data_IF_454760903601
#
_entry.id   IF_454760903601
#
_cell.length_a   1.000
_cell.length_b   1.000
_cell.length_c   1.000
_cell.angle_alpha   90.00
_cell.angle_beta   90.00
_cell.angle_gamma   90.00
#
_symmetry.space_group_name_H-M   'P 1'
#
loop_
_entity.id
_entity.type
_entity.pdbx_description
1 polymer ?
#
# COMPACT_ATOMS: atom_id res chain seq x y z
N UNK A 1 72.01 -80.35 -37.85
CA UNK A 1 70.33 -80.57 -37.61
C UNK A 1 70.43 -81.04 -36.63
N UNK A 2 69.36 -80.90 -35.68
CA UNK A 2 68.49 -79.73 -35.87
C UNK A 2 68.06 -79.24 -34.33
N UNK A 3 67.35 -78.08 -34.19
CA UNK A 3 66.18 -77.50 -33.64
C UNK A 3 65.84 -77.49 -32.40
N UNK A 4 65.21 -76.63 -31.48
CA UNK A 4 64.64 -75.23 -31.71
C UNK A 4 63.67 -75.10 -30.22
N UNK A 5 64.18 -73.50 -29.93
CA UNK A 5 62.88 -72.90 -28.98
C UNK A 5 62.47 -73.04 -27.99
N UNK A 6 61.89 -72.55 -26.87
CA UNK A 6 61.05 -71.64 -27.02
C UNK A 6 61.54 -70.68 -25.60
N UNK A 7 61.85 -69.03 -25.48
CA UNK A 7 60.57 -67.93 -25.46
C UNK A 7 59.56 -68.48 -24.58
N UNK A 8 59.56 -67.59 -23.01
CA UNK A 8 58.51 -66.46 -22.93
C UNK A 8 57.51 -67.05 -21.89
N UNK A 9 57.37 -66.52 -20.66
CA UNK A 9 56.05 -66.42 -20.21
C UNK A 9 56.52 -65.50 -18.74
N UNK A 10 56.70 -64.09 -19.52
CA UNK A 10 55.17 -63.01 -19.61
C UNK A 10 54.96 -62.65 -18.23
N UNK A 11 55.36 -61.63 -17.79
CA UNK A 11 54.69 -60.56 -16.83
C UNK A 11 53.03 -60.29 -17.25
N UNK A 12 52.25 -60.90 -16.50
CA UNK A 12 51.25 -60.44 -16.31
C UNK A 12 50.36 -60.29 -14.58
N UNK A 13 51.42 -59.13 -14.28
CA UNK A 13 50.54 -59.03 -12.45
C UNK A 13 51.00 -57.46 -12.50
N UNK A 14 50.23 -56.74 -13.30
CA UNK A 14 50.73 -54.93 -12.84
C UNK A 14 49.14 -54.83 -13.58
N UNK A 15 48.16 -55.14 -14.08
CA UNK A 15 46.90 -54.31 -14.79
C UNK A 15 45.65 -54.07 -14.17
N UNK A 16 45.31 -54.67 -12.88
CA UNK A 16 44.37 -54.69 -12.35
C UNK A 16 44.43 -53.74 -11.24
N UNK A 17 45.40 -52.64 -10.24
CA UNK A 17 45.48 -51.68 -9.81
C UNK A 17 45.12 -50.40 -9.89
N UNK A 18 45.17 -50.27 -11.23
CA UNK A 18 44.65 -49.17 -12.13
C UNK A 18 43.37 -49.06 -12.06
N UNK A 19 42.35 -49.83 -12.13
CA UNK A 19 40.92 -49.53 -12.65
C UNK A 19 39.99 -48.80 -11.53
N UNK A 20 40.37 -49.44 -10.03
CA UNK A 20 39.82 -49.37 -9.10
C UNK A 20 40.46 -47.89 -8.48
N UNK A 21 41.00 -47.37 -8.36
CA UNK A 21 42.04 -46.10 -8.33
C UNK A 21 40.96 -44.85 -9.22
N UNK A 22 40.49 -45.22 -10.05
CA UNK A 22 39.98 -43.94 -11.12
C UNK A 22 38.02 -44.21 -10.64
N UNK A 23 37.69 -45.38 -10.52
CA UNK A 23 36.01 -45.61 -9.91
C UNK A 23 36.07 -44.57 -8.42
N UNK A 24 36.88 -44.55 -7.44
CA UNK A 24 36.83 -43.99 -6.37
C UNK A 24 36.35 -42.47 -6.62
N UNK A 25 37.94 -41.79 -7.25
CA UNK A 25 37.64 -40.35 -7.59
C UNK A 25 36.76 -39.53 -8.21
N UNK A 26 35.62 -40.75 -9.20
CA UNK A 26 34.88 -40.20 -10.05
C UNK A 26 33.21 -39.96 -9.35
N UNK A 27 33.64 -40.34 -8.16
CA UNK A 27 32.32 -40.65 -6.96
C UNK A 27 32.42 -39.95 -5.95
N UNK A 28 33.79 -38.96 -6.08
CA UNK A 28 33.81 -37.31 -4.91
C UNK A 28 33.20 -36.29 -5.56
N UNK A 29 33.29 -36.48 -7.14
CA UNK A 29 33.47 -35.38 -7.82
C UNK A 29 31.99 -35.22 -7.81
N UNK A 30 30.48 -36.19 -7.75
CA UNK A 30 29.43 -35.96 -8.48
C UNK A 30 28.71 -35.82 -6.73
N UNK A 31 29.11 -35.91 -5.36
CA UNK A 31 28.53 -35.56 -4.41
C UNK A 31 28.41 -34.98 -4.13
N UNK A 32 29.68 -33.52 -4.23
CA UNK A 32 29.61 -32.18 -3.81
C UNK A 32 28.78 -31.21 -4.91
N UNK A 33 28.15 -31.59 -6.08
CA UNK A 33 27.38 -30.60 -6.89
C UNK A 33 25.62 -30.81 -6.24
N UNK A 34 25.51 -31.66 -5.32
CA UNK A 34 24.27 -31.73 -4.92
C UNK A 34 24.66 -30.96 -3.41
N UNK A 35 25.04 -29.75 -3.18
CA UNK A 35 25.19 -28.64 -2.50
C UNK A 35 23.94 -28.10 -3.20
N UNK A 36 22.84 -28.74 -2.94
CA UNK A 36 21.09 -27.91 -3.28
C UNK A 36 21.67 -26.61 -2.38
N UNK A 37 21.42 -25.71 -3.72
CA UNK A 37 20.84 -24.42 -3.77
C UNK A 37 19.57 -24.15 -2.93
N UNK A 38 19.64 -24.43 -1.95
CA UNK A 38 18.55 -23.93 -0.94
C UNK A 38 18.51 -22.81 -0.91
N UNK A 39 18.43 -22.03 -1.78
CA UNK A 39 17.78 -20.48 -1.97
C UNK A 39 16.80 -20.62 -1.67
N UNK A 40 16.24 -20.32 -0.39
CA UNK A 40 15.16 -19.94 0.67
C UNK A 40 14.75 -18.73 -0.22
N UNK A 41 14.42 -18.66 -0.94
CA UNK A 41 13.55 -17.36 -1.55
C UNK A 41 12.59 -17.13 -0.36
N UNK A 42 13.45 -16.04 0.27
CA UNK A 42 12.47 -15.70 1.13
C UNK A 42 10.81 -15.39 0.21
N UNK A 43 10.07 -15.82 0.49
CA UNK A 43 8.79 -14.82 -0.19
C UNK A 43 8.51 -13.61 0.74
N UNK A 44 8.86 -12.57 -0.45
CA UNK A 44 8.40 -11.52 0.00
C UNK A 44 7.05 -10.83 0.59
N UNK A 45 6.49 -11.56 1.75
CA UNK A 45 4.84 -11.01 1.90
C UNK A 45 4.81 -9.84 2.32
N UNK A 46 3.75 -9.40 2.09
CA UNK A 46 3.52 -7.88 2.03
C UNK A 46 2.83 -8.18 3.42
N UNK A 47 2.88 -7.55 5.14
CA UNK A 47 2.81 -7.66 5.75
C UNK A 47 1.47 -6.15 5.81
N UNK A 48 0.09 -6.43 6.14
CA UNK A 48 -0.39 -5.33 6.44
C UNK A 48 -0.05 -4.57 8.21
N UNK A 49 -0.05 -3.33 8.00
CA UNK A 49 0.55 -2.86 8.70
C UNK A 49 -0.77 -2.33 9.43
N UNK A 50 -1.51 -1.53 8.64
CA UNK A 50 -2.91 -1.10 9.53
C UNK A 50 -3.99 -1.22 8.57
N UNK A 51 -5.13 -1.49 8.89
CA UNK A 51 -6.32 -1.49 7.72
C UNK A 51 -7.60 -0.96 8.45
N UNK A 52 -8.61 -0.27 8.07
CA UNK A 52 -9.59 0.26 8.57
C UNK A 52 -10.85 0.42 7.82
N UNK A 53 -11.73 -0.65 7.43
CA UNK A 53 -13.14 -0.60 6.88
C UNK A 53 -14.08 -0.32 7.96
N UNK A 54 -14.02 0.44 9.05
CA UNK A 54 -14.73 1.31 9.87
C UNK A 54 -16.30 0.66 9.98
N UNK A 55 -16.56 -0.52 9.72
CA UNK A 55 -17.33 -1.21 10.15
C UNK A 55 -17.89 -1.38 11.36
N UNK A 56 -16.92 -1.25 12.32
CA UNK A 56 -16.63 -1.08 14.28
C UNK A 56 -17.73 0.66 14.50
N UNK A 57 -17.40 0.72 13.65
CA UNK A 57 -18.31 2.55 13.82
C UNK A 57 -17.44 3.40 14.98
N UNK A 58 -15.57 2.91 14.30
CA UNK A 58 -14.33 3.63 15.27
C UNK A 58 -13.50 3.89 13.66
N UNK A 59 -12.53 4.55 13.73
CA UNK A 59 -11.23 4.96 13.05
C UNK A 59 -10.16 4.09 13.31
N UNK A 60 -10.87 3.05 14.12
CA UNK A 60 -9.28 2.44 15.18
C UNK A 60 -8.04 3.06 15.61
N UNK A 61 -7.02 2.77 14.55
CA UNK A 61 -5.77 3.30 15.27
C UNK A 61 -5.67 4.98 14.74
N UNK A 62 -6.32 5.14 13.33
CA UNK A 62 -6.37 6.05 13.19
C UNK A 62 -6.62 7.05 13.72
N UNK A 63 -6.00 8.47 13.89
CA UNK A 63 -6.50 9.96 14.28
C UNK A 63 -6.95 10.80 13.27
N UNK A 64 -8.12 11.50 13.80
CA UNK A 64 -8.58 12.69 13.07
C UNK A 64 -8.07 13.70 13.49
N UNK A 65 -7.80 14.10 12.33
CA UNK A 65 -7.11 16.08 12.01
C UNK A 65 -7.59 16.67 11.39
N UNK A 66 -7.21 18.02 11.40
CA UNK A 66 -7.85 19.35 11.11
C UNK A 66 -6.44 20.06 10.99
N UNK A 67 -6.57 21.00 9.28
CA UNK A 67 -5.65 21.83 8.97
C UNK A 67 -5.98 22.87 9.61
N UNK A 68 -4.64 24.24 9.75
CA UNK A 68 -4.88 25.37 10.51
C UNK A 68 -6.12 25.96 10.44
N UNK A 69 -6.99 26.23 8.88
CA UNK A 69 -8.08 26.76 8.53
C UNK A 69 -9.12 25.92 8.01
N UNK A 70 -8.96 24.68 8.79
CA UNK A 70 -9.35 23.21 8.09
C UNK A 70 -11.24 23.12 9.20
N UNK A 71 -11.69 22.62 8.03
CA UNK A 71 -12.88 21.58 9.09
C UNK A 71 -12.50 19.97 8.69
N UNK A 72 -12.95 19.47 9.67
CA UNK A 72 -13.27 17.98 9.48
C UNK A 72 -14.63 17.87 10.19
N UNK A 73 -15.38 17.39 9.13
CA UNK A 73 -17.00 16.76 9.33
C UNK A 73 -17.80 18.27 9.91
N UNK A 74 -18.38 17.74 10.85
CA UNK A 74 -19.65 18.92 11.43
C UNK A 74 -20.70 18.16 12.87
N UNK A 75 -21.88 18.70 12.59
CA UNK A 75 -22.55 18.00 13.69
C UNK A 75 -22.78 16.49 13.93
N UNK A 76 -22.14 15.70 15.29
CA UNK A 76 -22.25 14.51 15.06
C UNK A 76 -20.96 13.81 14.88
N UNK A 77 -19.98 14.37 14.06
CA UNK A 77 -18.69 13.71 14.27
C UNK A 77 -17.99 12.79 15.47
N UNK A 78 -17.30 11.82 15.21
CA UNK A 78 -17.29 11.16 13.33
C UNK A 78 -18.26 10.76 13.21
N UNK A 79 -19.30 10.93 12.21
CA UNK A 79 -20.10 10.04 11.46
C UNK A 79 -19.72 8.88 10.62
N UNK A 80 -20.34 7.85 10.80
CA UNK A 80 -20.68 6.52 10.50
C UNK A 80 -21.83 6.07 9.59
N UNK A 81 -21.87 5.80 7.82
CA UNK A 81 -22.90 5.80 7.52
C UNK A 81 -22.54 4.58 6.26
N UNK A 82 -24.03 3.41 6.14
CA UNK A 82 -23.98 2.91 4.68
C UNK A 82 -23.41 3.63 4.03
N UNK A 83 -22.20 2.93 2.91
CA UNK A 83 -21.98 3.42 2.06
C UNK A 83 -21.97 2.21 0.47
N UNK A 84 -21.98 2.61 -0.27
CA UNK A 84 -20.65 1.91 -1.13
C UNK A 84 -19.69 2.86 -2.34
N UNK A 85 -18.67 2.54 -1.59
CA UNK A 85 -17.49 3.55 -1.54
C UNK A 85 -16.48 2.89 -3.18
N UNK A 86 -16.57 1.60 -3.03
CA UNK A 86 -16.18 0.75 -4.39
C UNK A 86 -16.87 0.85 -5.81
N UNK A 87 -18.37 1.43 -5.86
CA UNK A 87 -19.20 0.95 -6.69
C UNK A 87 -19.17 -0.58 -7.09
N UNK A 88 -19.29 -1.11 -6.26
CA UNK A 88 -19.29 -2.53 -6.19
C UNK A 88 -20.74 -3.36 -6.01
N UNK A 89 -21.73 -2.55 -5.69
CA UNK A 89 -23.19 -3.03 -5.04
C UNK A 89 -22.85 -3.14 -3.50
N UNK A 90 -21.56 -3.95 -2.87
CA UNK A 90 -21.27 -3.95 -1.82
C UNK A 90 -21.94 -2.87 -1.02
N UNK A 91 -22.23 -2.85 0.39
CA UNK A 91 -22.59 -1.98 1.42
C UNK A 91 -21.79 -2.42 2.50
N UNK A 92 -20.74 -1.48 2.44
CA UNK A 92 -19.98 -1.24 4.04
C UNK A 92 -20.30 0.24 4.55
N UNK A 93 -19.89 0.02 5.99
CA UNK A 93 -19.77 1.51 6.93
C UNK A 93 -18.66 2.39 6.53
N UNK A 94 -19.21 3.26 6.07
CA UNK A 94 -17.82 4.36 5.12
C UNK A 94 -17.64 5.52 6.69
N UNK A 95 -16.44 5.99 6.61
CA UNK A 95 -16.30 7.25 7.51
C UNK A 95 -16.80 8.36 6.66
N UNK A 96 -17.72 9.05 6.97
CA UNK A 96 -18.46 10.49 6.12
C UNK A 96 -18.05 11.75 6.91
N UNK A 97 -17.58 12.42 6.38
CA UNK A 97 -17.04 14.22 6.36
C UNK A 97 -17.26 14.86 5.74
N UNK A 98 -17.21 16.35 5.97
CA UNK A 98 -17.60 17.68 5.10
C UNK A 98 -15.76 18.12 5.98
N UNK A 99 -15.06 18.70 4.34
CA UNK A 99 -14.15 19.31 4.65
C UNK A 99 -14.03 20.77 4.11
N UNK A 100 -13.17 21.43 4.39
CA UNK A 100 -13.09 23.04 3.34
C UNK A 100 -12.41 24.26 4.78
N UNK A 101 -12.66 25.06 4.45
CA UNK A 101 -12.11 26.26 5.22
C UNK A 101 -13.31 26.55 6.30
N UNK A 102 -12.68 27.00 7.53
CA UNK A 102 -13.26 27.82 8.81
C UNK A 102 -13.77 28.96 8.59
N UNK A 103 -13.01 29.77 7.80
CA UNK A 103 -12.96 31.24 6.97
C UNK A 103 -12.61 31.04 5.57
N UNK A 104 -13.43 31.73 5.24
CA UNK A 104 -12.89 31.94 3.27
C UNK A 104 -11.54 32.87 3.21
N UNK A 105 -10.49 32.43 2.62
CA UNK A 105 -9.35 33.01 2.25
C UNK A 105 -9.27 33.17 0.87
N UNK A 106 -9.38 33.70 -0.04
CA UNK A 106 -8.97 34.31 -1.43
C UNK A 106 -7.20 34.03 -1.67
N UNK A 107 -7.14 34.54 -0.70
CA UNK A 107 -5.07 34.51 -0.84
C UNK A 107 -3.95 33.34 -0.06
N UNK A 108 -4.61 32.12 0.52
CA UNK A 108 -3.57 31.47 1.23
C UNK A 108 -4.62 29.82 0.95
N UNK A 109 -3.86 29.40 0.66
CA UNK A 109 -3.89 27.65 0.46
C UNK A 109 -5.49 27.02 0.44
N UNK A 110 -6.00 27.60 -0.59
CA UNK A 110 -6.87 27.47 -0.72
C UNK A 110 -7.56 26.30 -0.56
N UNK A 111 -7.14 25.20 -0.56
CA UNK A 111 -7.37 24.21 -0.16
C UNK A 111 -6.69 23.63 1.55
N UNK A 112 -8.45 23.63 1.92
CA UNK A 112 -8.22 23.47 3.60
C UNK A 112 -9.26 22.31 3.86
N UNK A 113 -8.99 21.86 5.04
CA UNK A 113 -9.75 20.58 5.79
C UNK A 113 -9.42 19.78 6.84
N UNK A 114 -9.22 18.22 6.69
CA UNK A 114 -8.56 17.36 7.59
C UNK A 114 -8.62 16.30 6.94
N UNK A 115 -8.57 15.25 7.99
CA UNK A 115 -8.00 13.75 7.55
C UNK A 115 -7.95 12.72 8.27
N UNK A 116 -7.03 12.02 7.99
CA UNK A 116 -6.95 10.52 9.26
C UNK A 116 -5.60 10.81 9.16
N UNK A 117 -4.95 10.39 10.19
CA UNK A 117 -3.12 10.42 10.41
C UNK A 117 -2.86 9.21 11.26
N UNK A 118 -2.05 8.69 11.32
CA UNK A 118 -1.09 7.25 12.01
C UNK A 118 0.25 7.43 11.85
N UNK A 119 0.74 7.08 12.96
CA UNK A 119 2.66 7.13 13.30
C UNK A 119 2.50 5.72 13.22
N UNK A 120 3.86 5.19 12.10
CA UNK A 120 4.02 3.87 12.01
C UNK A 120 5.48 3.40 11.71
N UNK A 121 5.92 2.46 12.74
CA UNK A 121 7.49 2.04 12.82
C UNK A 121 7.61 1.07 11.78
N UNK A 122 8.56 1.34 10.42
CA UNK A 122 8.39 0.80 9.21
C UNK A 122 10.20 0.07 9.30
N UNK A 123 10.59 -0.82 8.83
CA UNK A 123 11.57 -1.42 7.78
C UNK A 123 11.77 -0.32 6.67
N UNK A 124 12.85 -0.80 6.43
CA UNK A 124 13.36 0.00 5.29
C UNK A 124 12.11 -1.32 3.93
N UNK A 125 11.69 -0.31 2.84
CA UNK A 125 11.25 -1.44 2.24
C UNK A 125 9.97 -0.65 1.13
N UNK A 126 8.67 -0.90 0.81
CA UNK A 126 7.70 -0.40 0.28
C UNK A 126 6.69 -0.48 0.53
N UNK A 127 5.71 1.18 0.87
CA UNK A 127 4.89 1.03 1.07
C UNK A 127 3.79 1.11 0.25
N UNK A 128 2.69 0.43 0.39
CA UNK A 128 1.51 0.81 -0.74
C UNK A 128 0.37 1.42 0.41
N UNK A 129 0.16 2.47 -0.16
CA UNK A 129 -1.10 2.87 0.32
C UNK A 129 -2.40 3.10 -0.49
N UNK A 130 -3.80 2.82 0.35
CA UNK A 130 -5.20 2.55 -0.25
C UNK A 130 -6.31 2.80 0.46
N UNK A 131 -7.37 3.22 -0.35
CA UNK A 131 -8.14 3.76 0.08
C UNK A 131 -9.56 3.57 -1.15
N UNK A 132 -10.78 3.60 -0.83
CA UNK A 132 -11.56 3.75 -1.53
C UNK A 132 -12.70 5.58 -1.12
N UNK A 133 -12.61 5.69 -1.96
CA UNK A 133 -13.33 7.33 -1.75
C UNK A 133 -14.60 7.48 -2.94
N UNK A 134 -15.56 8.16 -2.18
CA UNK A 134 -17.36 8.55 -2.84
C UNK A 134 -16.99 9.80 -2.52
N UNK A 135 -17.41 10.87 -3.47
CA UNK A 135 -18.04 12.12 -3.05
C UNK A 135 -19.44 11.94 -4.13
N UNK A 136 -20.05 12.59 -2.77
CA UNK A 136 -21.62 12.91 -3.27
C UNK A 136 -22.27 14.40 -3.19
N UNK A 137 -22.44 14.85 -3.90
CA UNK A 137 -23.31 16.18 -4.03
C UNK A 137 -24.80 16.61 -4.22
N UNK A 138 -25.77 16.71 -3.04
CA UNK A 138 -26.91 17.67 -3.35
C UNK A 138 -27.05 18.58 -2.70
N UNK A 139 -27.60 19.68 -2.88
CA UNK A 139 -27.92 20.81 -2.91
C UNK A 139 -29.18 21.44 -3.36
N UNK A 140 -30.64 21.76 -1.95
CA UNK A 140 -31.78 22.29 -2.46
C UNK A 140 -31.67 23.71 -3.35
N UNK A 141 -30.42 24.07 -3.29
CA UNK A 141 -30.75 25.98 -3.75
C UNK A 141 -29.81 25.64 -5.06
N UNK A 142 -28.79 24.95 -5.61
CA UNK A 142 -28.15 24.96 -7.00
C UNK A 142 -26.79 25.64 -6.53
N UNK A 143 -26.30 25.88 -5.08
CA UNK A 143 -25.00 26.36 -5.01
C UNK A 143 -23.82 25.93 -5.73
N UNK A 144 -23.14 26.94 -6.31
CA UNK A 144 -21.99 26.62 -7.07
C UNK A 144 -21.02 25.78 -6.04
N UNK A 145 -20.93 25.63 -5.64
CA UNK A 145 -19.74 24.81 -4.47
C UNK A 145 -19.91 23.08 -4.81
N UNK A 146 -19.00 23.57 -6.25
CA UNK A 146 -19.21 22.18 -7.01
C UNK A 146 -17.16 21.55 -7.04
N UNK A 147 -16.87 21.74 -5.85
CA UNK A 147 -15.42 21.48 -5.71
C UNK A 147 -15.62 19.31 -4.86
N UNK A 148 -15.36 18.40 -5.66
CA UNK A 148 -15.29 17.51 -4.77
C UNK A 148 -14.70 17.39 -3.48
N UNK A 149 -12.97 17.92 -3.87
CA UNK A 149 -12.13 18.44 -3.37
C UNK A 149 -10.58 17.43 -3.94
N UNK A 150 -9.30 17.62 -2.93
CA UNK A 150 -8.54 16.93 -3.08
C UNK A 150 -7.96 16.30 -2.00
N UNK A 151 -7.90 14.93 -2.63
CA UNK A 151 -7.33 13.93 -2.01
C UNK A 151 -5.98 13.89 -1.69
N UNK A 152 -5.07 13.65 -0.74
CA UNK A 152 -3.38 13.35 -0.45
C UNK A 152 -3.18 12.48 0.36
N UNK A 153 -2.24 11.67 0.07
CA UNK A 153 -1.61 10.73 0.86
C UNK A 153 0.11 11.46 0.91
N UNK A 154 0.24 11.84 2.47
CA UNK A 154 1.26 12.50 3.13
C UNK A 154 2.00 11.79 3.70
N UNK A 155 3.77 11.51 3.90
CA UNK A 155 4.06 10.72 4.93
C UNK A 155 5.13 11.63 5.19
N UNK A 156 5.56 11.97 6.43
CA UNK A 156 6.08 12.76 6.93
C UNK A 156 6.63 14.82 6.03
N UNK A 157 5.30 14.80 6.36
CA UNK A 157 5.00 16.48 5.32
C UNK A 157 5.35 16.36 3.78
N UNK A 158 5.55 15.45 3.26
CA UNK A 158 5.54 15.55 2.00
C UNK A 158 4.33 14.89 1.30
N UNK A 159 4.19 15.40 0.27
CA UNK A 159 2.97 14.92 -0.39
C UNK A 159 3.36 13.55 -1.33
N UNK A 160 3.17 12.73 -0.93
CA UNK A 160 3.57 11.62 -2.12
C UNK A 160 2.58 11.03 -2.78
N UNK A 161 1.38 11.13 -3.14
CA UNK A 161 0.27 11.00 -4.46
C UNK A 161 -0.91 11.81 -3.53
N UNK A 162 -1.40 12.32 -4.82
CA UNK A 162 -2.86 13.48 -4.70
C UNK A 162 -3.69 13.34 -6.15
N UNK A 163 -5.02 13.21 -5.65
CA UNK A 163 -6.08 13.03 -6.56
C UNK A 163 -7.48 14.50 -6.43
N UNK A 164 -7.72 14.51 -7.52
CA UNK A 164 -8.70 16.09 -7.54
C UNK A 164 -9.72 15.29 -7.66
N UNK A 165 -10.82 15.43 -7.26
CA UNK A 165 -12.22 15.52 -7.63
C UNK A 165 -13.30 16.75 -7.89
N UNK A 166 -13.44 16.31 -8.95
CA UNK A 166 -15.30 17.65 -9.36
C UNK A 166 -14.15 18.52 -10.82
N UNK A 167 -15.09 19.40 -10.92
CA UNK A 167 -16.39 20.10 -10.39
C UNK A 167 -17.07 18.71 -10.40
N UNK A 168 -17.99 18.73 -9.12
CA UNK A 168 -19.42 17.85 -9.30
C UNK A 168 -20.86 18.38 -9.62
N UNK A 169 -21.34 18.14 -10.51
CA UNK A 169 -22.83 18.38 -10.93
C UNK A 169 -23.44 18.67 -9.61
N UNK A 170 -24.91 18.63 -9.65
CA UNK A 170 -25.98 18.23 -8.37
C UNK A 170 -26.72 16.90 -8.47
N UNK A 171 -26.85 15.91 -7.81
CA UNK A 171 -26.89 15.16 -7.83
C UNK A 171 -25.97 13.88 -8.07
N UNK A 172 -24.97 14.33 -8.73
CA UNK A 172 -23.87 13.05 -8.79
C UNK A 172 -23.08 13.01 -7.85
N UNK A 173 -22.82 11.77 -7.86
CA UNK A 173 -21.65 10.26 -7.36
C UNK A 173 -20.48 10.01 -8.02
N UNK A 174 -19.08 10.52 -7.48
CA UNK A 174 -18.15 9.98 -8.24
C UNK A 174 -17.11 8.82 -7.03
N UNK A 175 -17.18 8.37 -7.62
CA UNK A 175 -16.29 7.39 -6.41
C UNK A 175 -14.86 6.91 -7.51
N UNK A 176 -13.77 6.84 -6.63
CA UNK A 176 -12.52 6.13 -7.00
C UNK A 176 -11.85 5.48 -5.62
N UNK A 177 -10.85 4.73 -6.59
CA UNK A 177 -9.68 3.79 -5.49
C UNK A 177 -8.37 4.50 -6.15
N UNK A 178 -8.37 5.08 -4.58
CA UNK A 178 -7.03 6.17 -4.19
C UNK A 178 -5.71 5.11 -4.04
N UNK A 179 -4.33 4.66 -4.62
CA UNK A 179 -3.79 4.34 -4.15
C UNK A 179 -2.67 4.56 -4.52
N UNK A 180 -1.15 4.69 -4.14
CA UNK A 180 0.41 4.90 -3.68
C UNK A 180 1.07 3.98 -3.52
N UNK A 181 2.21 3.73 -4.22
CA UNK A 181 3.38 3.08 -3.87
C UNK A 181 4.19 3.44 -3.49
N UNK A 182 4.95 3.53 -2.59
CA UNK A 182 6.33 4.72 -1.82
C UNK A 182 7.44 3.83 -1.22
N UNK A 183 8.84 3.94 -1.76
CA UNK A 183 9.78 3.33 -1.07
C UNK A 183 9.56 4.28 0.15
N UNK A 184 10.10 3.54 1.65
CA UNK A 184 10.73 4.32 2.99
C UNK A 184 11.51 3.25 3.98
N UNK A 185 12.60 4.44 4.01
CA UNK A 185 13.23 3.86 5.12
C UNK A 185 13.07 3.44 6.27
N UNK A 186 13.86 3.20 6.95
CA UNK A 186 13.84 2.41 7.78
C UNK A 186 13.33 3.98 9.38
N UNK A 187 12.06 3.63 9.81
CA UNK A 187 11.55 4.88 11.05
C UNK A 187 10.22 4.85 11.44
N UNK A 188 10.14 5.97 12.51
CA UNK A 188 8.95 5.91 12.75
C UNK A 188 8.50 7.33 11.71
N UNK A 189 7.19 6.88 11.21
CA UNK A 189 6.65 7.62 9.95
C UNK A 189 5.41 8.16 9.94
N UNK A 190 5.08 9.38 10.17
CA UNK A 190 3.42 10.05 10.04
C UNK A 190 3.35 10.18 8.62
N UNK A 191 1.93 8.95 8.80
CA UNK A 191 1.22 8.51 7.68
C UNK A 191 0.00 9.60 7.59
N UNK A 192 -0.90 10.46 6.02
CA UNK A 192 -1.83 10.79 6.32
C UNK A 192 -2.59 10.78 5.49
N UNK A 193 -3.98 10.27 5.33
CA UNK A 193 -5.10 10.60 4.16
C UNK A 193 -5.59 12.04 4.65
N UNK A 194 -5.43 13.29 3.40
CA UNK A 194 -5.66 14.30 3.74
C UNK A 194 -7.10 14.49 2.54
N UNK A 195 -7.88 15.59 3.23
CA UNK A 195 -8.94 15.76 2.28
C UNK A 195 -9.04 17.81 2.46
N UNK A 196 -9.26 18.16 1.57
CA UNK A 196 -9.48 19.39 1.28
C UNK A 196 -9.88 20.30 0.45
N UNK A 197 -10.82 21.24 0.71
CA UNK A 197 -11.71 21.93 -0.45
C UNK A 197 -11.13 23.12 -0.56
N UNK A 198 -11.52 24.05 -1.23
CA UNK A 198 -11.58 25.61 -1.34
C UNK A 198 -12.57 26.91 -1.02
N UNK A 199 -13.45 26.01 -0.36
CA UNK A 199 -14.64 26.99 -0.01
C UNK A 199 -14.41 26.12 1.86
N UNK A 200 -15.66 27.42 1.86
CA UNK A 200 -15.90 26.95 3.42
C UNK A 200 -17.06 26.15 3.97
N UNK A 201 -16.68 25.44 5.28
CA UNK A 201 -17.05 24.03 5.20
C UNK A 201 -17.79 24.47 6.33
N UNK A 202 -18.76 23.34 7.50
CA UNK A 202 -19.06 23.52 8.91
C UNK A 202 -20.62 23.25 8.94
N UNK A 203 -21.17 23.10 10.29
CA UNK A 203 -22.54 23.16 10.59
C UNK A 203 -23.19 24.45 9.86
N UNK A 204 -24.42 23.58 9.32
CA UNK A 204 -25.24 24.46 8.45
C UNK A 204 -24.78 24.90 7.60
N UNK A 205 -23.78 24.46 6.65
CA UNK A 205 -23.38 25.01 5.28
C UNK A 205 -23.47 24.01 4.27
N UNK A 206 -23.61 24.17 3.23
CA UNK A 206 -24.03 22.97 2.14
C UNK A 206 -22.72 22.74 1.83
N UNK A 207 -21.97 21.43 1.64
CA UNK A 207 -20.43 21.24 0.93
C UNK A 207 -20.97 19.54 0.76
N UNK A 208 -20.65 19.08 -0.62
CA UNK A 208 -20.31 17.77 -0.67
C UNK A 208 -19.64 17.16 0.72
N UNK A 209 -20.55 16.08 0.71
CA UNK A 209 -19.84 14.74 1.20
C UNK A 209 -19.32 13.98 1.06
N UNK A 210 -17.84 13.89 1.85
CA UNK A 210 -16.64 12.99 1.23
C UNK A 210 -16.94 11.54 2.45
N UNK A 211 -16.70 10.66 1.89
CA UNK A 211 -17.24 9.10 2.85
C UNK A 211 -15.35 8.52 2.16
N UNK A 212 -15.21 8.01 2.93
CA UNK A 212 -13.75 6.66 2.73
C UNK A 212 -14.09 5.66 3.27
N UNK A 213 -13.39 4.20 2.82
CA UNK A 213 -13.43 2.79 3.13
C UNK A 213 -12.67 2.41 2.69
N UNK A 214 -12.32 0.97 3.24
CA UNK A 214 -11.28 0.23 2.98
C UNK A 214 -9.94 0.72 3.10
N UNK A 215 -9.46 1.56 4.26
CA UNK A 215 -8.13 2.25 4.18
C UNK A 215 -6.96 0.86 4.68
N UNK A 216 -6.21 1.30 4.04
CA UNK A 216 -5.16 0.00 3.92
C UNK A 216 -4.15 0.43 3.79
N UNK A 217 -2.49 0.07 4.90
CA UNK A 217 -1.40 0.15 4.81
C UNK A 217 -0.63 -1.10 4.70
N UNK A 218 -0.14 -1.61 3.42
CA UNK A 218 0.81 -2.42 2.98
C UNK A 218 2.02 -2.37 3.11
N UNK A 219 3.36 -2.82 3.87
CA UNK A 219 4.62 -2.80 3.96
C UNK A 219 4.97 -3.98 2.96
N UNK A 220 6.03 -3.93 2.37
CA UNK A 220 6.94 -4.84 1.50
C UNK A 220 8.44 -4.72 1.70
N UNK A 221 9.29 -5.46 2.19
CA UNK A 221 11.01 -5.55 2.32
C UNK A 221 11.22 -5.49 0.94
N UNK A 222 12.66 -4.42 0.88
CA UNK A 222 13.02 -4.02 -0.10
C UNK A 222 13.91 -5.62 -0.40
#
# INVERSE_FOLDING_TARGET
MPHNRFSGILVICGALEGILSRIVRGLVSIGCLMLVVIWSGRSVQAEIVSQENFDSGRVGAWSPFATPNGTLGGEGFPVFVNCDAAGTGHISRCWQVKVGQIQYSPDQDLQQGGGLEVRQALAPGWLKLSVFVMVTYASQNDRRNLAGGLFEWIIDHQVMGRHEIGPIENGATIRHHFTADIPVEAGSHLIQLRMSRPFTSGAGRQAPLQFIDDLALDWSPR
#
